data_IF_907733204698
#
_entry.id   IF_907733204698
#
_cell.length_a   1.000
_cell.length_b   1.000
_cell.length_c   1.000
_cell.angle_alpha   90.00
_cell.angle_beta   90.00
_cell.angle_gamma   90.00
#
_symmetry.space_group_name_H-M   'P 1'
#
loop_
_entity.id
_entity.type
_entity.pdbx_description
1 polymer ?
#
# COMPACT_ATOMS: atom_id res chain seq x y z
N UNK A 1 -16.50 -4.54 4.85
CA UNK A 1 -15.45 -3.87 4.57
C UNK A 1 -15.05 -4.78 3.02
N UNK A 2 -15.14 -4.55 2.14
CA UNK A 2 -15.20 -5.45 0.61
C UNK A 2 -13.48 -5.98 0.31
N UNK A 3 -12.80 -4.89 0.64
CA UNK A 3 -11.48 -4.19 -0.03
C UNK A 3 -10.29 -5.18 1.13
N UNK A 4 -10.48 -5.52 1.85
CA UNK A 4 -9.44 -6.44 2.63
C UNK A 4 -9.40 -7.89 2.23
N UNK A 5 -10.26 -8.26 1.98
CA UNK A 5 -10.69 -9.36 1.40
C UNK A 5 -9.70 -10.31 -0.24
N UNK A 6 -9.48 -8.78 -1.09
CA UNK A 6 -9.27 -9.09 -2.20
C UNK A 6 -7.89 -9.05 -1.81
N UNK A 7 -6.90 -8.32 -0.57
CA UNK A 7 -5.59 -8.12 -0.83
C UNK A 7 -5.14 -9.51 -0.29
N UNK A 8 -6.25 -10.17 0.96
CA UNK A 8 -5.74 -11.46 1.14
C UNK A 8 -5.70 -12.41 0.08
N UNK A 9 -6.60 -12.18 -0.74
CA UNK A 9 -6.69 -13.43 -2.23
C UNK A 9 -5.74 -13.16 -2.87
N UNK A 10 -5.06 -11.90 -3.23
CA UNK A 10 -3.85 -11.37 -3.91
C UNK A 10 -2.21 -12.18 -3.53
N UNK A 11 -2.23 -12.72 -2.21
CA UNK A 11 -1.12 -12.58 -1.20
C UNK A 11 -0.14 -12.06 -1.03
N UNK A 12 -0.98 -10.05 -0.91
CA UNK A 12 -0.24 -9.13 -0.64
C UNK A 12 -0.09 -8.65 0.43
N UNK A 13 -1.32 -9.16 1.73
CA UNK A 13 -0.87 -8.98 3.08
C UNK A 13 -1.53 -10.23 3.74
N UNK A 14 -0.68 -10.42 4.75
CA UNK A 14 -0.69 -11.25 5.79
C UNK A 14 -1.81 -10.44 6.94
N UNK A 15 -3.09 -11.70 7.52
CA UNK A 15 -3.13 -11.22 8.56
C UNK A 15 -3.28 -11.52 10.08
N UNK A 16 -2.39 -10.90 10.77
CA UNK A 16 -1.51 -11.73 12.09
C UNK A 16 -2.65 -11.03 13.18
N UNK A 17 -3.37 -12.36 14.13
CA UNK A 17 -4.68 -12.87 14.67
C UNK A 17 -3.67 -12.89 16.40
N UNK A 18 -3.88 -11.66 17.25
CA UNK A 18 -3.37 -11.90 18.50
C UNK A 18 -4.34 -12.35 19.21
N UNK A 19 -4.59 -13.99 19.79
CA UNK A 19 -5.39 -13.95 21.01
C UNK A 19 -5.15 -13.81 22.65
N UNK A 20 -5.93 -12.33 22.86
CA UNK A 20 -5.33 -11.77 23.57
C UNK A 20 -6.84 -10.99 24.09
N UNK A 21 -7.01 -10.26 24.85
CA UNK A 21 -8.06 -9.86 25.59
C UNK A 21 -7.54 -8.23 26.02
N UNK A 22 -8.52 -7.67 24.53
CA UNK A 22 -9.40 -7.61 23.62
C UNK A 22 -8.62 -8.21 22.77
N UNK A 23 -9.05 -8.83 21.60
CA UNK A 23 -7.82 -9.76 20.10
C UNK A 23 -7.94 -8.38 19.64
N UNK A 24 -6.52 -8.83 19.14
CA UNK A 24 -6.13 -7.45 18.08
C UNK A 24 -5.70 -8.32 16.90
N UNK A 25 -6.08 -7.58 16.06
CA UNK A 25 -5.55 -8.11 14.20
C UNK A 25 -4.91 -6.67 13.65
N UNK A 26 -3.92 -7.02 13.51
CA UNK A 26 -2.55 -6.31 12.53
C UNK A 26 -2.63 -6.95 11.10
N UNK A 27 -2.28 -6.23 10.32
CA UNK A 27 -2.03 -6.75 8.23
C UNK A 27 -1.01 -6.35 8.60
N UNK A 28 0.00 -6.90 8.34
CA UNK A 28 1.75 -7.12 7.40
C UNK A 28 1.60 -7.27 5.92
N UNK A 29 2.54 -6.59 5.70
CA UNK A 29 2.62 -6.92 4.45
C UNK A 29 3.24 -8.30 3.74
N UNK A 30 3.19 -9.17 2.51
CA UNK A 30 3.96 -9.92 2.42
C UNK A 30 4.95 -10.04 1.76
N UNK A 31 6.21 -10.71 1.36
CA UNK A 31 7.45 -10.38 0.43
C UNK A 31 7.02 -10.11 -0.64
N UNK A 32 5.80 -11.13 -1.30
CA UNK A 32 5.43 -10.31 -2.60
C UNK A 32 4.41 -8.80 -2.69
N UNK A 33 3.99 -8.16 -1.64
CA UNK A 33 3.64 -6.90 -1.04
C UNK A 33 4.63 -5.96 -1.53
N UNK A 34 5.83 -6.39 -0.43
CA UNK A 34 7.44 -5.76 -0.82
C UNK A 34 7.60 -5.57 -1.92
N UNK A 35 7.62 -6.67 -2.84
CA UNK A 35 8.21 -6.19 -4.31
C UNK A 35 7.11 -5.43 -4.84
N UNK A 36 6.07 -5.45 -4.36
CA UNK A 36 4.31 -4.53 -5.50
C UNK A 36 4.66 -3.18 -5.13
N UNK A 37 5.69 -2.66 -3.29
CA UNK A 37 5.88 -1.77 -3.51
C UNK A 37 6.70 -1.00 -4.34
N UNK A 38 7.68 -1.74 -4.94
CA UNK A 38 8.82 -1.17 -5.90
C UNK A 38 8.03 -0.71 -7.03
N UNK A 39 7.36 -1.51 -7.88
CA UNK A 39 6.29 -1.04 -8.58
C UNK A 39 5.63 0.26 -8.52
N UNK A 40 4.87 0.39 -7.36
CA UNK A 40 4.51 1.44 -7.06
C UNK A 40 5.37 2.73 -7.24
N UNK A 41 6.54 2.23 -6.60
CA UNK A 41 7.74 3.45 -6.54
C UNK A 41 7.99 4.30 -7.88
N UNK A 42 8.17 3.21 -8.74
CA UNK A 42 8.33 3.16 -9.97
C UNK A 42 7.31 4.43 -10.62
N UNK A 43 6.06 4.02 -10.23
CA UNK A 43 5.16 4.22 -10.95
C UNK A 43 4.91 5.76 -10.28
N UNK A 44 4.85 6.15 -8.87
CA UNK A 44 5.02 7.10 -8.57
C UNK A 44 6.44 8.34 -9.44
N UNK A 45 7.68 7.67 -9.42
CA UNK A 45 8.54 8.41 -9.96
C UNK A 45 8.08 8.60 -11.22
N UNK A 46 7.86 7.89 -12.18
CA UNK A 46 7.24 8.27 -13.44
C UNK A 46 6.14 9.59 -13.37
N UNK A 47 4.91 9.29 -12.72
CA UNK A 47 4.17 10.09 -12.17
C UNK A 47 4.67 11.62 -12.05
N UNK A 48 5.41 11.82 -11.53
CA UNK A 48 6.19 13.25 -10.74
C UNK A 48 7.19 13.40 -12.13
N UNK A 49 7.41 12.87 -12.96
CA UNK A 49 8.31 12.97 -14.02
C UNK A 49 7.02 14.08 -14.84
N UNK A 50 6.30 12.69 -15.69
CA UNK A 50 5.31 13.38 -16.31
C UNK A 50 4.52 14.47 -16.02
N UNK A 51 4.22 14.62 -14.30
CA UNK A 51 3.56 15.80 -13.91
C UNK A 51 4.76 17.36 -13.80
N UNK A 52 5.89 17.26 -13.95
CA UNK A 52 6.86 17.98 -13.94
C UNK A 52 7.04 18.34 -15.47
N UNK A 53 7.12 17.41 -16.25
CA UNK A 53 6.95 17.45 -17.76
C UNK A 53 5.51 18.55 -18.51
N UNK A 54 4.29 17.95 -18.15
CA UNK A 54 3.26 18.55 -17.89
C UNK A 54 2.62 19.60 -17.73
N UNK A 55 3.72 20.38 -16.23
CA UNK A 55 3.08 21.28 -15.75
C UNK A 55 2.26 21.35 -14.62
N UNK A 56 1.76 19.87 -13.96
CA UNK A 56 0.58 19.25 -13.39
C UNK A 56 0.95 19.43 -12.18
N UNK A 57 0.34 20.55 -10.98
CA UNK A 57 0.79 20.12 -9.76
C UNK A 57 0.39 19.31 -9.24
N UNK A 58 0.69 18.09 -8.99
CA UNK A 58 0.16 16.96 -8.08
C UNK A 58 0.73 17.06 -6.90
N UNK A 59 -0.12 17.95 -5.74
CA UNK A 59 -0.35 18.22 -4.49
C UNK A 59 0.23 17.26 -3.25
N UNK A 60 1.27 16.93 -2.61
CA UNK A 60 1.52 15.85 -2.25
C UNK A 60 0.52 15.73 -1.08
N UNK A 61 -0.04 14.16 -1.47
CA UNK A 61 -0.66 13.61 -0.56
C UNK A 61 -0.01 12.65 0.53
N UNK A 62 0.26 14.16 1.46
CA UNK A 62 0.68 13.57 2.77
C UNK A 62 0.29 12.30 3.00
N UNK A 63 0.30 11.03 3.21
CA UNK A 63 -0.44 9.97 4.18
C UNK A 63 0.66 10.53 4.75
N UNK A 64 0.87 11.15 6.01
CA UNK A 64 0.89 11.17 7.37
C UNK A 64 -0.59 10.46 8.12
N UNK A 65 0.48 9.15 8.74
CA UNK A 65 0.04 8.46 10.32
C UNK A 65 -1.65 7.96 10.12
#
# INVERSE_FOLDING_TARGET
CRKLNALEEVSLIKRIVYPEVPPRVEFALTSHGEKLLEVFGAMEKWGLQYAKEMGGKIGEGHCSK
#
